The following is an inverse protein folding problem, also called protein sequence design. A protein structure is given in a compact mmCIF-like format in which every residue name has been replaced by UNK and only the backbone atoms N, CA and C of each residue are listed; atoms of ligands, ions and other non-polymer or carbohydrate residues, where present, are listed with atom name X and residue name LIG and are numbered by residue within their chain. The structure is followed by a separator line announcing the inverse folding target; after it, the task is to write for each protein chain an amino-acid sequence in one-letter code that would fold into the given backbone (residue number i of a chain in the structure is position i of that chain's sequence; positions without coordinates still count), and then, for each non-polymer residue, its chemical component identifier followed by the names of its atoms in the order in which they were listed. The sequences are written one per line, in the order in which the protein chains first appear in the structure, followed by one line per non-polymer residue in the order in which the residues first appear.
data_IF_451346339050
#
_entry.id   IF_451346339050
#
_cell.length_a   1.000
_cell.length_b   1.000
_cell.length_c   1.000
_cell.angle_alpha   90.00
_cell.angle_beta   90.00
_cell.angle_gamma   90.00
#
_symmetry.space_group_name_H-M   'P 1'
#
loop_
_entity.id
_entity.type
_entity.pdbx_description
1 polymer ?
#
# COMPACT_ATOMS: atom_id res chain seq x y z
N UNK A 1 11.90 9.66 -3.01
CA UNK A 1 12.26 9.20 -1.53
C UNK A 1 11.13 9.45 -0.78
N UNK A 2 10.67 9.07 -0.04
CA UNK A 2 9.59 8.95 0.99
C UNK A 2 10.23 10.12 2.07
N UNK A 3 11.02 9.78 2.64
CA UNK A 3 11.66 10.96 3.12
C UNK A 3 12.75 11.33 2.81
N UNK A 4 12.79 13.08 2.95
CA UNK A 4 13.86 13.77 2.24
C UNK A 4 15.02 13.92 3.36
N UNK A 5 16.16 14.30 2.88
CA UNK A 5 17.53 14.03 3.62
C UNK A 5 17.16 15.17 4.83
N UNK A 6 18.34 14.82 5.74
CA UNK A 6 18.10 15.80 7.14
C UNK A 6 18.10 16.95 6.62
N UNK A 7 18.76 17.63 6.08
CA UNK A 7 18.91 19.27 5.80
C UNK A 7 17.71 19.49 5.58
N UNK A 8 17.27 18.90 4.52
CA UNK A 8 15.30 19.19 3.90
C UNK A 8 14.22 18.96 5.18
N UNK A 9 14.30 18.01 5.59
CA UNK A 9 13.10 18.00 6.74
C UNK A 9 13.62 19.10 8.02
N UNK A 10 14.53 19.60 8.35
CA UNK A 10 15.02 20.65 8.68
C UNK A 10 14.35 21.64 8.79
N UNK A 11 14.77 22.29 6.95
CA UNK A 11 14.21 23.22 6.52
C UNK A 11 12.68 23.21 6.11
N UNK A 12 11.82 22.26 5.57
CA UNK A 12 10.20 22.05 5.84
C UNK A 12 9.70 21.91 7.05
N UNK A 13 10.07 21.76 8.14
CA UNK A 13 9.87 21.88 9.25
C UNK A 13 9.66 23.03 9.87
N UNK A 14 10.63 24.14 9.64
CA UNK A 14 11.03 25.46 10.13
C UNK A 14 10.12 26.13 9.04
N UNK A 15 9.79 26.02 7.93
CA UNK A 15 9.19 26.68 6.93
C UNK A 15 7.82 26.20 7.17
N UNK A 16 6.93 25.24 7.81
CA UNK A 16 5.97 24.70 8.24
C UNK A 16 5.63 25.71 9.42
N UNK A 17 6.76 25.47 10.57
CA UNK A 17 6.47 26.48 11.83
C UNK A 17 6.59 27.86 11.22
N UNK A 18 7.07 28.53 10.41
CA UNK A 18 7.32 30.09 9.95
C UNK A 18 5.52 30.15 9.34
N UNK A 19 4.82 29.33 8.57
CA UNK A 19 3.76 29.21 8.21
C UNK A 19 2.81 29.13 8.79
N UNK A 20 2.75 28.96 10.54
CA UNK A 20 1.97 28.57 11.49
C UNK A 20 1.04 27.24 11.18
N UNK A 21 1.87 26.95 10.80
CA UNK A 21 1.20 24.49 10.90
C UNK A 21 1.60 24.35 12.42
N UNK A 22 0.62 24.08 12.58
CA UNK A 22 -0.26 23.18 14.29
C UNK A 22 0.86 21.90 14.10
N UNK A 23 0.85 21.02 13.32
CA UNK A 23 1.51 19.59 13.19
C UNK A 23 1.48 19.27 12.04
N UNK A 24 2.53 18.53 12.00
CA UNK A 24 3.03 18.17 10.59
C UNK A 24 3.05 16.29 10.86
N UNK A 25 2.53 15.52 10.01
CA UNK A 25 2.15 14.41 9.46
C UNK A 25 3.19 13.87 8.19
N UNK A 26 4.34 12.53 8.91
CA UNK A 26 5.76 12.21 7.78
C UNK A 26 5.73 10.79 7.92
N UNK A 27 5.72 10.33 6.57
CA UNK A 27 6.31 9.16 6.24
C UNK A 27 7.91 8.77 6.86
N UNK A 28 8.30 7.81 7.85
CA UNK A 28 9.49 7.97 7.88
C UNK A 28 10.27 6.50 7.78
N UNK A 29 10.67 6.42 6.40
CA UNK A 29 11.41 4.97 6.32
C UNK A 29 12.32 4.59 6.74
N UNK A 30 12.39 3.22 6.96
CA UNK A 30 13.50 2.75 7.79
C UNK A 30 14.29 2.99 6.98
N UNK A 31 14.92 3.08 5.34
CA UNK A 31 16.32 4.29 5.51
C UNK A 31 17.02 5.56 5.89
N UNK A 32 15.47 6.15 5.99
CA UNK A 32 15.48 7.76 6.68
C UNK A 32 16.24 7.45 7.68
N UNK A 33 15.66 6.41 9.14
CA UNK A 33 16.03 6.04 10.19
C UNK A 33 17.54 5.58 10.32
N UNK A 34 18.12 4.81 9.82
CA UNK A 34 19.52 4.05 9.33
C UNK A 34 20.31 5.51 8.81
N UNK A 35 19.80 6.17 7.94
CA UNK A 35 20.52 7.41 7.49
C UNK A 35 20.50 8.02 8.55
N UNK A 36 19.73 8.42 9.53
CA UNK A 36 19.72 9.49 10.43
C UNK A 36 19.36 10.55 9.68
N UNK A 37 18.29 10.63 8.88
CA UNK A 37 17.63 11.92 7.89
C UNK A 37 16.78 12.36 8.94
N UNK A 38 16.71 11.94 10.15
CA UNK A 38 15.65 12.39 11.04
C UNK A 38 15.78 13.47 12.10
N UNK A 39 17.61 13.05 12.28
CA UNK A 39 18.20 13.32 13.42
C UNK A 39 17.73 14.59 14.02
N UNK A 40 18.01 14.72 15.07
CA UNK A 40 17.45 15.85 16.15
C UNK A 40 15.57 16.41 15.96
N UNK A 41 14.91 14.94 15.23
CA UNK A 41 13.90 15.66 14.84
C UNK A 41 13.07 14.78 16.05
N UNK A 42 11.84 15.74 16.87
CA UNK A 42 11.35 14.85 17.93
C UNK A 42 9.73 14.42 17.91
N UNK A 43 9.25 13.54 17.77
CA UNK A 43 8.34 13.09 16.96
C UNK A 43 6.99 13.08 18.33
N UNK A 44 5.90 14.18 18.25
CA UNK A 44 4.88 13.79 19.51
C UNK A 44 3.89 12.24 19.29
N UNK A 45 3.68 11.54 18.18
CA UNK A 45 3.50 10.13 18.20
C UNK A 45 3.79 8.92 16.96
N UNK A 46 4.77 7.86 16.91
CA UNK A 46 5.00 7.14 15.91
C UNK A 46 4.13 6.06 15.88
N UNK A 47 3.30 5.63 14.53
CA UNK A 47 2.45 4.87 14.73
C UNK A 47 3.40 3.56 13.48
N UNK A 48 2.88 2.40 14.41
CA UNK A 48 3.26 1.16 13.71
C UNK A 48 2.19 0.66 12.88
N UNK A 49 2.02 -0.08 11.46
CA UNK A 49 1.31 -0.41 10.89
C UNK A 49 1.69 -1.83 11.08
N UNK A 50 2.14 -2.38 10.12
CA UNK A 50 2.91 -4.01 10.10
C UNK A 50 4.63 -3.76 9.90
N UNK A 51 5.09 -5.24 9.67
CA UNK A 51 6.46 -5.63 8.76
C UNK A 51 6.68 -6.86 8.36
N UNK A 52 6.28 -6.24 6.72
CA UNK A 52 6.73 -7.84 5.68
C UNK A 52 7.63 -7.31 4.96
N UNK A 53 7.85 -8.78 4.14
CA UNK A 53 9.26 -8.54 4.01
C UNK A 53 9.49 -7.70 2.53
N UNK A 54 10.34 -6.64 2.62
CA UNK A 54 10.93 -5.67 1.66
C UNK A 54 11.82 -5.50 2.35
N UNK A 55 12.90 -4.48 1.06
CA UNK A 55 13.69 -3.40 0.80
C UNK A 55 15.25 -4.42 1.70
N UNK A 56 15.12 -5.80 1.55
CA UNK A 56 16.36 -6.71 2.29
C UNK A 56 17.45 -6.72 1.03
N UNK A 57 17.49 -5.67 0.19
CA UNK A 57 18.41 -5.18 -0.52
C UNK A 57 19.26 -4.54 0.41
N UNK A 58 18.96 -3.53 0.92
CA UNK A 58 19.44 -2.85 2.10
C UNK A 58 19.59 -3.04 2.94
N UNK A 59 19.05 -3.79 4.09
CA UNK A 59 18.95 -3.81 5.38
C UNK A 59 19.43 -5.54 5.60
N UNK A 60 19.44 -5.98 4.04
CA UNK A 60 19.88 -7.65 4.48
C UNK A 60 19.01 -8.61 4.85
N UNK A 61 18.88 -8.36 6.07
CA UNK A 61 17.83 -9.32 6.89
C UNK A 61 16.95 -8.43 7.46
N UNK A 62 15.29 -9.42 7.84
CA UNK A 62 14.08 -8.94 8.63
C UNK A 62 14.72 -8.28 10.02
N UNK A 63 15.50 -9.06 10.31
CA UNK A 63 15.98 -8.42 11.96
C UNK A 63 16.81 -7.23 11.46
N UNK A 64 17.54 -6.68 10.95
CA UNK A 64 18.16 -5.25 10.58
C UNK A 64 17.25 -4.47 10.28
N UNK A 65 16.10 -4.85 9.35
CA UNK A 65 15.38 -3.86 8.62
C UNK A 65 14.05 -3.61 9.99
N UNK A 66 13.78 -4.57 10.52
CA UNK A 66 12.94 -4.40 12.26
C UNK A 66 13.88 -3.74 12.95
N UNK A 67 14.95 -3.63 13.45
CA UNK A 67 15.95 -3.21 14.57
C UNK A 67 16.04 -1.36 13.82
N UNK A 68 16.24 -1.20 12.49
CA UNK A 68 16.25 -0.03 11.64
C UNK A 68 14.97 1.26 12.17
N UNK A 69 13.56 0.29 11.85
CA UNK A 69 12.47 1.17 12.16
C UNK A 69 11.80 1.11 13.51
N UNK A 70 12.20 0.58 14.75
CA UNK A 70 12.82 0.56 15.79
C UNK A 70 13.21 1.90 16.29
N UNK A 71 14.26 2.22 15.55
CA UNK A 71 14.71 3.24 15.89
C UNK A 71 13.77 4.84 15.48
N UNK A 72 12.96 5.11 15.62
CA UNK A 72 11.48 5.94 15.29
C UNK A 72 11.14 5.69 16.92
N UNK A 73 10.81 4.72 17.62
CA UNK A 73 10.04 4.84 19.08
C UNK A 73 11.11 5.24 20.02
N UNK A 74 12.39 5.60 19.63
CA UNK A 74 13.97 6.12 20.51
C UNK A 74 13.30 7.76 20.67
N UNK A 75 12.76 8.20 19.52
CA UNK A 75 12.75 9.39 19.10
C UNK A 75 11.42 9.97 19.42
N UNK A 76 10.64 9.18 19.88
CA UNK A 76 8.90 9.47 20.07
C UNK A 76 8.55 9.49 21.51
N UNK A 77 7.47 10.49 21.73
CA UNK A 77 6.78 10.72 22.86
C UNK A 77 5.88 9.46 23.00
N UNK A 78 5.29 9.46 22.20
CA UNK A 78 4.55 8.21 22.18
C UNK A 78 4.21 6.91 20.89
N UNK A 79 3.67 5.99 20.77
CA UNK A 79 3.70 4.67 19.76
C UNK A 79 2.27 4.39 19.83
N UNK A 80 2.11 4.31 18.87
CA UNK A 80 0.37 3.66 18.50
C UNK A 80 0.59 2.20 17.76
N UNK A 81 0.76 1.05 18.24
CA UNK A 81 1.19 -0.52 17.78
C UNK A 81 0.50 -0.97 16.99
N UNK A 82 -0.03 -1.46 16.03
CA UNK A 82 -0.71 -2.73 15.33
C UNK A 82 -0.53 -4.07 16.65
N UNK A 83 -0.86 -4.66 17.18
CA UNK A 83 -0.55 -6.02 17.62
C UNK A 83 -1.21 -7.32 17.13
N UNK A 84 -1.65 -7.16 15.58
CA UNK A 84 -2.18 -7.71 15.01
C UNK A 84 -1.11 -8.10 14.48
N UNK A 85 0.03 -7.63 14.02
CA UNK A 85 1.42 -8.22 13.16
C UNK A 85 2.39 -8.15 14.62
N UNK A 86 3.54 -9.81 14.20
CA UNK A 86 3.84 -10.43 14.85
C UNK A 86 5.53 -9.10 15.96
N UNK A 87 5.42 -8.36 14.66
CA UNK A 87 6.42 -7.62 15.03
C UNK A 87 6.06 -6.29 16.16
N UNK A 88 5.00 -5.82 16.09
CA UNK A 88 4.08 -4.98 16.42
C UNK A 88 4.22 -5.38 18.06
N UNK A 89 3.78 -6.75 18.30
CA UNK A 89 3.55 -7.54 19.91
C UNK A 89 4.81 -7.51 20.37
N UNK A 90 6.16 -7.70 19.33
CA UNK A 90 7.85 -7.74 19.83
C UNK A 90 8.09 -6.14 20.18
N UNK A 91 7.41 -5.32 19.61
CA UNK A 91 7.83 -3.75 19.93
C UNK A 91 7.78 -3.56 21.36
N UNK A 92 6.24 -3.87 21.28
CA UNK A 92 5.74 -3.34 22.64
C UNK A 92 6.58 -4.31 24.17
N UNK A 93 7.33 -5.14 23.94
CA UNK A 93 8.44 -5.69 24.91
C UNK A 93 9.79 -4.76 25.13
N UNK A 94 10.42 -4.34 23.82
CA UNK A 94 11.27 -3.79 23.66
C UNK A 94 11.51 -2.07 23.34
N UNK A 95 10.60 -1.44 23.56
CA UNK A 95 10.44 0.03 23.06
C UNK A 95 10.55 0.76 24.64
N UNK A 96 10.71 2.04 25.16
CA UNK A 96 10.64 2.28 26.35
C UNK A 96 9.69 3.73 26.39
N UNK A 97 9.58 3.69 24.89
CA UNK A 97 7.89 5.05 25.60
C UNK A 97 6.79 4.60 25.61
N UNK A 98 6.07 5.15 25.89
CA UNK A 98 4.70 5.05 26.59
C UNK A 98 4.11 4.64 25.17
N UNK A 99 3.31 3.28 25.37
CA UNK A 99 3.05 2.79 24.18
C UNK A 99 0.66 2.42 24.27
N UNK A 100 0.16 2.77 23.10
CA UNK A 100 -0.88 2.42 22.86
C UNK A 100 -1.10 0.90 21.63
N UNK A 101 -2.13 0.32 22.07
CA UNK A 101 -2.36 -0.25 21.31
C UNK A 101 -3.53 -0.73 20.35
N UNK A 102 -3.38 -1.11 19.17
CA UNK A 102 -4.67 -1.66 18.27
C UNK A 102 -5.00 -2.46 17.66
N UNK A 103 -5.88 -2.98 17.41
CA UNK A 103 -6.14 -4.63 16.55
C UNK A 103 -8.01 -4.62 15.84
N UNK A 104 -7.45 -5.48 14.83
CA UNK A 104 -8.72 -5.87 14.03
C UNK A 104 -9.24 -7.49 14.61
N UNK A 105 -8.40 -7.57 15.43
CA UNK A 105 -8.88 -9.41 15.68
C UNK A 105 -8.30 -9.37 17.27
N UNK A 106 -7.90 -8.82 18.08
CA UNK A 106 -7.60 -9.32 19.59
C UNK A 106 -7.89 -8.33 20.58
N UNK A 107 -7.01 -8.39 21.88
CA UNK A 107 -7.89 -7.32 22.54
C UNK A 107 -6.55 -6.28 23.17
N UNK A 108 -7.32 -4.87 22.53
CA UNK A 108 -6.33 -4.15 22.29
C UNK A 108 -6.74 -2.84 22.95
N UNK A 109 -5.85 -1.70 23.89
CA UNK A 109 -5.84 -0.24 23.62
C UNK A 109 -7.46 0.00 22.79
N UNK A 110 -7.41 0.10 21.65
CA UNK A 110 -8.27 0.23 21.00
C UNK A 110 -8.71 -0.54 19.65
N UNK A 111 -9.65 -0.90 19.25
CA UNK A 111 -10.55 -1.87 18.57
C UNK A 111 -11.41 -1.61 17.49
N UNK A 112 -11.01 -2.42 16.61
CA UNK A 112 -12.38 -2.24 15.45
C UNK A 112 -13.39 -3.70 15.63
N UNK A 113 -14.42 -3.72 16.14
CA UNK A 113 -15.68 -4.79 16.25
C UNK A 113 -16.27 -4.77 15.41
N UNK A 114 -17.44 -5.77 15.19
CA UNK A 114 -18.85 -5.77 14.12
C UNK A 114 -18.11 -5.14 12.86
N UNK A 115 -17.15 -5.68 12.27
CA UNK A 115 -16.46 -5.43 11.07
C UNK A 115 -17.52 -5.95 9.86
N UNK A 116 -17.53 -4.94 8.77
CA UNK A 116 -18.59 -5.39 7.84
C UNK A 116 -17.76 -4.50 6.39
N UNK A 117 -16.93 -5.82 5.81
CA UNK A 117 -16.62 -5.24 4.25
C UNK A 117 -17.68 -5.51 3.10
N UNK A 118 -17.67 -4.63 2.10
CA UNK A 118 -18.26 -4.23 0.86
C UNK A 118 -17.23 -3.64 0.02
N UNK A 119 -17.57 -3.69 -1.48
CA UNK A 119 -17.05 -3.30 -2.57
C UNK A 119 -16.85 -2.05 -2.62
N UNK A 120 -18.17 -1.23 -2.02
CA UNK A 120 -18.05 0.00 -1.99
C UNK A 120 -17.29 0.86 -0.72
N UNK A 121 -16.64 -0.04 0.69
CA UNK A 121 -15.94 0.71 1.33
C UNK A 121 -16.46 -0.48 2.87
N UNK A 122 -16.13 0.10 3.88
CA UNK A 122 -16.06 -0.15 5.17
C UNK A 122 -17.33 0.25 6.18
N UNK A 123 -17.41 -0.66 7.09
CA UNK A 123 -18.28 -0.07 8.25
C UNK A 123 -17.77 -1.30 9.54
N UNK A 124 -17.65 -0.51 10.93
CA UNK A 124 -16.73 -1.20 12.13
C UNK A 124 -17.70 -0.28 13.32
N UNK A 125 -17.33 -0.94 14.48
CA UNK A 125 -17.35 -0.13 15.47
C UNK A 125 -16.22 0.02 16.33
N UNK A 126 -15.56 1.27 16.51
CA UNK A 126 -14.48 1.81 17.34
C UNK A 126 -14.91 2.01 18.27
N UNK A 127 -14.03 1.05 19.40
CA UNK A 127 -13.71 0.95 20.43
C UNK A 127 -12.54 1.05 21.20
N UNK A 128 -12.40 2.05 22.40
CA UNK A 128 -11.11 2.00 23.03
C UNK A 128 -11.54 1.50 24.36
N UNK A 129 -12.77 1.19 24.90
CA UNK A 129 -12.72 0.35 26.16
C UNK A 129 -14.37 0.86 26.83
N UNK A 130 -13.99 2.04 26.80
CA UNK A 130 -14.62 3.24 27.06
C UNK A 130 -16.12 3.43 26.32
N UNK A 131 -15.68 4.20 25.57
CA UNK A 131 -16.54 4.74 24.10
C UNK A 131 -16.78 3.66 22.89
N UNK A 132 -18.02 3.58 22.30
CA UNK A 132 -18.38 3.04 21.00
C UNK A 132 -18.81 3.77 19.99
N UNK A 133 -18.33 4.41 18.77
CA UNK A 133 -18.54 4.81 17.24
C UNK A 133 -18.63 4.01 16.43
N UNK A 134 -19.57 4.41 15.47
CA UNK A 134 -19.68 3.82 14.71
C UNK A 134 -19.01 4.43 12.98
N UNK A 135 -17.80 4.01 12.16
CA UNK A 135 -16.75 4.16 11.40
C UNK A 135 -17.61 3.55 10.54
N UNK A 136 -17.61 4.16 9.18
CA UNK A 136 -17.88 4.16 7.91
C UNK A 136 -17.57 5.19 6.91
N UNK A 137 -16.65 4.71 6.09
CA UNK A 137 -16.06 5.31 4.61
C UNK A 137 -15.93 4.29 3.77
N UNK A 138 -15.71 5.39 2.11
CA UNK A 138 -15.63 4.44 0.92
C UNK A 138 -14.02 3.90 0.47
N UNK A 139 -13.72 3.46 1.15
CA UNK A 139 -12.52 2.41 0.75
C UNK A 139 -12.71 0.71 1.83
N UNK A 140 -12.37 0.23 0.73
CA UNK A 140 -12.81 -1.57 0.61
C UNK A 140 -11.56 -2.24 1.45
N UNK A 141 -11.60 -3.21 2.13
CA UNK A 141 -10.86 -3.53 2.58
C UNK A 141 -10.32 -3.67 3.75
N UNK A 142 -10.08 -5.07 4.43
CA UNK A 142 -9.61 -5.04 6.20
C UNK A 142 -8.77 -4.43 6.17
N UNK A 143 -7.69 -3.90 5.37
CA UNK A 143 -6.38 -3.09 5.53
C UNK A 143 -6.48 -1.80 6.16
N UNK A 144 -8.01 -1.46 5.42
CA UNK A 144 -8.32 0.65 5.70
C UNK A 144 -9.25 0.39 7.11
N UNK A 145 -9.89 -0.59 7.28
CA UNK A 145 -10.30 -0.97 9.12
C UNK A 145 -9.16 -0.29 9.74
N UNK A 146 -7.86 -1.51 9.51
CA UNK A 146 -6.84 -1.18 10.50
C UNK A 146 -6.13 0.41 9.89
N UNK A 147 -5.92 0.67 8.86
CA UNK A 147 -5.57 1.89 8.25
C UNK A 147 -6.47 3.33 9.37
N UNK A 148 -7.11 2.78 9.39
CA UNK A 148 -8.38 3.95 10.24
C UNK A 148 -8.22 4.14 11.33
N UNK A 149 -8.75 2.67 12.01
CA UNK A 149 -7.81 2.58 13.52
C UNK A 149 -6.79 3.20 13.94
N UNK A 150 -5.94 2.90 12.81
CA UNK A 150 -4.48 3.49 13.68
C UNK A 150 -4.65 4.91 13.39
N UNK A 151 -5.18 5.26 12.28
CA UNK A 151 -5.31 7.44 12.08
C UNK A 151 -5.98 7.46 13.68
N UNK A 152 -7.58 6.61 14.09
CA UNK A 152 -8.47 7.22 15.44
C UNK A 152 -7.26 7.31 16.39
N UNK A 153 -6.62 5.97 16.72
CA UNK A 153 -5.65 5.80 18.37
C UNK A 153 -4.94 6.44 18.29
N UNK A 154 -4.20 7.03 16.98
CA UNK A 154 -3.10 7.83 16.78
C UNK A 154 -3.69 9.64 17.25
N UNK A 155 -4.24 10.05 16.72
CA UNK A 155 -5.40 11.41 16.86
C UNK A 155 -6.08 11.14 18.06
N UNK A 156 -6.53 9.97 18.82
CA UNK A 156 -6.85 10.14 20.64
C UNK A 156 -6.10 10.57 21.73
N UNK A 157 -4.60 9.60 20.91
CA UNK A 157 -3.44 9.83 21.28
C UNK A 157 -3.00 10.87 22.02
N UNK A 158 -3.13 11.91 20.83
CA UNK A 158 -2.46 13.03 20.76
C UNK A 158 -3.75 14.38 21.11
N UNK A 159 -4.77 13.93 21.62
CA UNK A 159 -5.98 14.61 22.15
C UNK A 159 -6.82 15.21 21.46
N UNK A 160 -6.69 14.55 20.22
CA UNK A 160 -7.48 15.13 18.91
C UNK A 160 -9.22 14.54 19.53
N UNK A 161 -10.12 15.33 19.11
CA UNK A 161 -11.67 14.98 19.14
C UNK A 161 -12.01 13.70 18.38
N UNK A 162 -12.29 12.20 19.05
CA UNK A 162 -12.64 11.08 18.54
C UNK A 162 -13.23 11.27 17.08
N UNK A 163 -14.92 12.27 17.77
CA UNK A 163 -15.76 12.26 16.70
C UNK A 163 -15.63 13.18 15.40
N UNK A 164 -14.59 14.21 15.56
CA UNK A 164 -14.80 15.20 14.21
C UNK A 164 -13.11 14.08 13.28
N UNK A 165 -12.63 13.23 14.10
CA UNK A 165 -11.52 12.22 13.41
C UNK A 165 -12.69 11.44 12.21
N UNK A 166 -13.47 10.62 13.26
CA UNK A 166 -14.22 9.52 12.67
C UNK A 166 -15.07 10.17 11.17
N UNK A 167 -15.82 11.72 11.43
CA UNK A 167 -16.57 12.08 10.76
C UNK A 167 -15.39 12.80 9.41
N UNK A 168 -14.32 13.20 9.97
CA UNK A 168 -13.21 13.55 8.74
C UNK A 168 -12.79 11.88 7.78
N UNK A 169 -12.33 10.97 8.29
CA UNK A 169 -12.73 9.70 7.43
C UNK A 169 -13.34 9.53 6.89
N UNK A 170 -14.94 9.72 6.96
CA UNK A 170 -16.07 9.70 6.06
C UNK A 170 -16.38 10.19 5.06
N UNK A 171 -15.64 11.20 5.19
CA UNK A 171 -15.51 12.22 4.11
C UNK A 171 -14.23 11.76 3.09
N UNK A 172 -13.56 11.39 3.40
CA UNK A 172 -12.84 10.66 2.67
C UNK A 172 -12.48 10.36 0.99
N UNK A 173 -12.31 10.72 -0.21
CA UNK A 173 -12.22 10.14 -1.52
C UNK A 173 -11.47 8.83 -1.47
N UNK A 174 -10.93 8.19 -0.72
CA UNK A 174 -9.39 7.59 -0.86
C UNK A 174 -8.68 8.33 -1.22
N UNK A 175 -7.43 7.38 -1.43
CA UNK A 175 -5.70 8.11 -1.34
C UNK A 175 -5.62 7.72 -3.56
N UNK A 176 -5.10 8.32 -4.02
CA UNK A 176 -4.61 7.65 -4.84
C UNK A 176 -3.09 7.14 -5.29
N UNK A 177 -3.67 6.30 -6.17
CA UNK A 177 -2.96 4.53 -6.00
C UNK A 177 -3.33 3.67 -5.22
N UNK A 178 -3.96 3.68 -4.40
CA UNK A 178 -4.41 3.20 -3.09
C UNK A 178 -5.56 2.55 -3.14
N UNK A 179 -5.81 1.42 -3.75
CA UNK A 179 -7.25 0.57 -4.80
C UNK A 179 -8.26 1.39 -5.14
N UNK A 180 -7.65 2.43 -5.87
CA UNK A 180 -7.98 3.65 -6.36
C UNK A 180 -9.01 2.91 -7.74
N UNK A 181 -10.24 3.35 -8.02
CA UNK A 181 -11.15 2.94 -8.85
C UNK A 181 -10.91 3.79 -10.50
N UNK A 182 -10.37 3.17 -11.21
CA UNK A 182 -10.86 4.18 -12.58
C UNK A 182 -11.92 4.45 -13.40
N UNK A 183 -12.52 5.67 -13.37
CA UNK A 183 -13.85 5.74 -14.09
C UNK A 183 -13.51 4.75 -15.90
N UNK A 184 -14.05 3.43 -16.43
CA UNK A 184 -13.92 3.48 -17.35
C UNK A 184 -15.24 3.58 -18.18
N UNK A 185 -16.31 3.78 -17.43
CA UNK A 185 -17.49 4.31 -18.53
C UNK A 185 -18.10 2.91 -19.03
N UNK A 186 -17.52 1.85 -18.77
CA UNK A 186 -17.76 0.46 -19.22
C UNK A 186 -18.74 -0.79 -17.97
N UNK A 187 -19.05 -1.86 -18.19
CA UNK A 187 -19.37 -2.82 -17.29
C UNK A 187 -18.18 -3.86 -16.95
N UNK A 188 -16.96 -3.52 -16.82
CA UNK A 188 -16.06 -4.12 -16.00
C UNK A 188 -15.03 -2.47 -15.23
N UNK A 189 -14.36 -2.93 -14.03
CA UNK A 189 -13.34 -2.26 -13.34
C UNK A 189 -12.02 -2.64 -13.03
N UNK A 190 -11.28 -1.21 -13.27
CA UNK A 190 -10.07 -1.01 -13.13
C UNK A 190 -10.03 -0.65 -12.05
N UNK A 191 -8.42 -1.05 -11.21
CA UNK A 191 -8.35 -0.50 -9.97
C UNK A 191 -6.93 -0.28 -10.26
N UNK A 192 -6.15 0.76 -9.89
CA UNK A 192 -4.90 1.46 -9.64
C UNK A 192 -4.55 1.26 -8.19
N UNK A 193 -3.47 -0.13 -7.67
CA UNK A 193 -3.25 -0.05 -6.59
C UNK A 193 -1.20 -0.16 -6.62
N UNK A 194 -1.12 0.01 -5.00
CA UNK A 194 0.58 0.51 -5.00
C UNK A 194 1.25 -0.67 -4.53
N UNK A 195 0.48 -1.85 -4.81
CA UNK A 195 0.52 -2.90 -4.28
C UNK A 195 2.18 -3.75 -4.81
N UNK A 196 3.45 -3.66 -4.27
CA UNK A 196 4.38 -4.13 -4.61
C UNK A 196 5.30 -5.10 -3.92
N UNK A 197 4.40 -5.72 -3.03
CA UNK A 197 4.74 -6.79 -2.22
C UNK A 197 3.99 -8.12 -1.97
N UNK A 198 4.76 -9.00 -1.78
CA UNK A 198 3.71 -10.68 -1.68
C UNK A 198 2.04 -10.25 -0.59
N UNK A 199 2.65 -9.80 0.20
CA UNK A 199 1.23 -9.42 1.59
C UNK A 199 0.69 -8.34 0.79
N UNK A 200 1.07 -7.06 0.03
CA UNK A 200 0.39 -6.28 -0.58
C UNK A 200 -1.07 -6.75 -1.64
N UNK A 201 -0.45 -7.59 -2.50
CA UNK A 201 -0.69 -8.32 -3.63
C UNK A 201 -2.08 -9.57 -2.61
N UNK A 202 -1.60 -10.16 -1.62
CA UNK A 202 -2.58 -10.92 -1.14
C UNK A 202 -4.28 -9.98 -0.51
N UNK A 203 -3.69 -8.69 0.05
CA UNK A 203 -4.50 -8.07 0.79
C UNK A 203 -5.62 -7.29 -0.14
N UNK A 204 -4.84 -6.74 -1.15
CA UNK A 204 -5.73 -6.15 -2.04
C UNK A 204 -6.57 -7.11 -3.17
N UNK A 205 -6.21 -7.80 -3.28
CA UNK A 205 -6.66 -9.25 -4.16
C UNK A 205 -7.64 -10.09 -3.62
N UNK A 206 -7.39 -10.46 -2.43
CA UNK A 206 -8.31 -10.93 -1.76
C UNK A 206 -9.05 -10.18 -0.84
N UNK A 207 -9.43 -9.13 -0.64
CA UNK A 207 -10.66 -7.72 -0.74
C UNK A 207 -11.24 -7.80 -1.69
N UNK A 208 -10.35 -7.51 -2.54
CA UNK A 208 -11.45 -7.09 -4.28
C UNK A 208 -12.44 -8.63 -4.24
N UNK A 209 -11.73 -9.61 -4.44
CA UNK A 209 -12.16 -11.29 -4.71
C UNK A 209 -13.34 -11.68 -4.40
N UNK A 210 -13.60 -11.27 -3.09
CA UNK A 210 -14.67 -11.58 -1.78
C UNK A 210 -15.86 -10.72 -2.38
N UNK A 211 -15.74 -9.38 -3.16
CA UNK A 211 -16.76 -8.94 -3.61
C UNK A 211 -16.61 -8.72 -5.12
N UNK A 212 -16.06 -10.03 -5.93
CA UNK A 212 -16.11 -9.97 -7.31
C UNK A 212 -17.40 -10.22 -8.03
N UNK A 213 -18.40 -10.11 -8.77
CA UNK A 213 -19.25 -10.68 -9.82
C UNK A 213 -18.58 -11.77 -10.77
N UNK A 214 -17.66 -11.15 -11.30
CA UNK A 214 -16.89 -11.37 -12.25
C UNK A 214 -15.24 -12.09 -12.35
N UNK A 215 -14.44 -11.75 -12.95
CA UNK A 215 -13.03 -12.69 -12.99
C UNK A 215 -12.23 -11.45 -12.52
N UNK A 216 -11.28 -11.31 -11.36
CA UNK A 216 -10.19 -10.84 -11.11
C UNK A 216 -9.06 -10.88 -11.59
N UNK A 217 -8.58 -10.17 -12.59
CA UNK A 217 -7.77 -10.25 -13.71
C UNK A 217 -6.41 -9.40 -12.86
N UNK A 218 -4.65 -9.93 -12.47
CA UNK A 218 -4.36 -9.05 -11.60
C UNK A 218 -2.66 -9.17 -13.03
N UNK A 219 -2.53 -7.68 -13.16
CA UNK A 219 -1.79 -7.15 -14.11
C UNK A 219 -0.68 -6.35 -13.29
N UNK A 220 0.70 -7.09 -12.96
CA UNK A 220 1.80 -6.52 -11.80
C UNK A 220 3.27 -6.86 -12.97
N UNK A 221 4.35 -6.31 -12.13
CA UNK A 221 5.71 -6.15 -12.26
C UNK A 221 6.72 -5.98 -11.14
N UNK A 222 7.66 -6.33 -11.35
CA UNK A 222 9.20 -6.08 -9.82
C UNK A 222 9.84 -5.04 -10.51
N UNK A 223 10.29 -4.19 -9.98
CA UNK A 223 11.14 -3.61 -10.04
C UNK A 223 12.96 -3.97 -10.35
N UNK A 224 13.78 -3.68 -10.97
CA UNK A 224 15.05 -4.29 -11.43
C UNK A 224 15.72 -3.13 -10.17
N UNK A 225 16.84 -3.90 -10.05
CA UNK A 225 17.69 -3.42 -8.77
C UNK A 225 17.20 -3.20 -7.28
N UNK A 226 16.06 -4.39 -7.23
CA UNK A 226 15.78 -4.14 -5.47
C UNK A 226 15.88 -5.97 -5.32
N UNK A 227 14.99 -6.08 -4.21
CA UNK A 227 15.44 -7.26 -3.28
C UNK A 227 14.55 -8.71 -4.76
N UNK A 228 15.35 -9.13 -5.22
CA UNK A 228 14.84 -10.12 -6.45
C UNK A 228 14.19 -11.32 -5.71
N UNK A 229 14.64 -11.92 -4.30
CA UNK A 229 13.93 -12.68 -3.29
C UNK A 229 12.53 -12.95 -3.54
N UNK A 230 11.74 -11.36 -3.81
CA UNK A 230 10.14 -11.11 -3.66
C UNK A 230 9.50 -11.49 -5.00
N UNK A 231 9.89 -11.46 -5.97
CA UNK A 231 9.07 -11.63 -7.64
C UNK A 231 8.80 -13.10 -7.57
N UNK A 232 9.53 -14.14 -7.06
CA UNK A 232 8.33 -15.46 -7.08
C UNK A 232 7.33 -15.63 -6.51
N UNK A 233 7.55 -14.95 -4.84
CA UNK A 233 6.53 -14.44 -4.15
C UNK A 233 5.60 -13.71 -4.25
N UNK A 234 5.92 -12.85 -5.29
CA UNK A 234 4.68 -11.76 -5.66
C UNK A 234 3.85 -12.67 -6.51
N UNK A 235 4.34 -13.65 -7.38
CA UNK A 235 3.78 -14.14 -8.66
C UNK A 235 2.82 -15.27 -7.88
N UNK A 236 3.80 -15.98 -6.84
CA UNK A 236 2.63 -17.00 -6.16
C UNK A 236 1.50 -16.61 -5.27
N UNK A 237 1.63 -15.29 -4.74
CA UNK A 237 0.64 -14.64 -4.16
C UNK A 237 -0.37 -14.01 -5.00
N UNK A 238 -0.12 -13.90 -6.55
CA UNK A 238 -0.97 -13.08 -7.27
C UNK A 238 -1.81 -14.35 -7.79
N UNK A 239 -1.28 -15.92 -7.98
CA UNK A 239 -1.73 -16.80 -8.57
C UNK A 239 -2.60 -17.47 -7.69
N UNK A 240 -2.67 -16.85 -6.37
CA UNK A 240 -3.35 -17.82 -5.68
C UNK A 240 -4.66 -16.93 -5.12
N UNK A 241 -4.82 -15.50 -5.87
CA UNK A 241 -5.62 -14.46 -4.94
C UNK A 241 -6.38 -13.56 -6.32
N UNK A 242 -5.86 -14.47 -7.38
CA UNK A 242 -6.01 -13.76 -8.97
C UNK A 242 -6.78 -15.31 -9.82
N UNK A 243 -7.36 -14.81 -10.70
CA UNK A 243 -8.60 -15.56 -11.51
C UNK A 243 -7.27 -15.80 -12.72
N UNK A 244 -6.87 -14.58 -12.79
CA UNK A 244 -6.01 -14.33 -14.34
C UNK A 244 -4.72 -13.70 -13.88
N UNK A 245 -3.64 -13.73 -14.59
CA UNK A 245 -2.30 -12.61 -14.41
C UNK A 245 -1.77 -12.37 -15.67
N UNK A 246 -1.95 -10.91 -15.72
CA UNK A 246 -0.48 -10.15 -16.36
C UNK A 246 0.71 -9.61 -16.35
N UNK A 247 1.75 -10.91 -16.43
CA UNK A 247 2.90 -10.43 -15.92
C UNK A 247 3.96 -9.72 -16.92
N UNK A 248 4.46 -8.36 -16.32
CA UNK A 248 4.71 -7.50 -16.96
C UNK A 248 5.86 -6.66 -16.68
N UNK A 249 6.51 -5.41 -16.97
CA UNK A 249 7.97 -4.94 -16.29
C UNK A 249 7.32 -3.88 -15.70
N UNK A 250 7.80 -2.99 -14.48
CA UNK A 250 7.49 -2.30 -13.67
C UNK A 250 8.27 -1.24 -14.03
N UNK A 251 9.59 -0.86 -13.22
CA UNK A 251 10.66 -0.05 -13.46
C UNK A 251 11.70 -1.07 -13.32
N UNK A 252 12.41 -1.38 -14.50
CA UNK A 252 13.07 -2.45 -14.64
C UNK A 252 14.99 -1.77 -14.50
N UNK A 253 14.70 -0.46 -14.09
CA UNK A 253 16.20 0.19 -13.88
C UNK A 253 17.06 -0.35 -14.80
N UNK A 254 18.04 -0.76 -14.55
CA UNK A 254 19.61 -1.85 -14.64
C UNK A 254 19.31 -3.04 -15.30
N UNK A 255 18.21 -3.75 -15.33
CA UNK A 255 17.80 -5.27 -15.58
C UNK A 255 17.58 -5.04 -16.80
N UNK A 256 17.40 -6.36 -16.95
CA UNK A 256 16.51 -6.46 -18.63
C UNK A 256 15.49 -7.07 -18.28
N UNK A 257 14.32 -6.29 -18.64
CA UNK A 257 12.62 -6.55 -18.01
C UNK A 257 12.07 -8.02 -18.04
N UNK A 258 13.22 -8.75 -19.75
CA UNK A 258 12.60 -10.38 -19.32
C UNK A 258 13.00 -10.93 -18.80
N UNK A 259 14.28 -10.63 -17.99
CA UNK A 259 14.89 -11.61 -17.41
C UNK A 259 14.46 -11.35 -15.90
N UNK A 260 13.95 -10.19 -15.69
CA UNK A 260 13.11 -9.47 -14.16
C UNK A 260 11.60 -10.77 -14.12
N UNK A 261 11.22 -10.69 -15.86
CA UNK A 261 9.61 -11.70 -15.27
C UNK A 261 10.31 -12.96 -15.42
N UNK A 262 11.35 -13.73 -15.89
CA UNK A 262 11.20 -14.77 -15.99
C UNK A 262 12.03 -15.31 -14.71
N UNK A 263 12.29 -14.12 -13.67
CA UNK A 263 12.12 -14.57 -12.22
C UNK A 263 10.88 -15.04 -11.29
N UNK A 264 9.91 -14.07 -12.16
CA UNK A 264 8.72 -13.68 -11.61
C UNK A 264 7.68 -14.88 -11.98
N UNK A 265 8.31 -15.49 -13.15
CA UNK A 265 7.86 -16.81 -13.75
C UNK A 265 8.03 -18.11 -12.64
N UNK A 266 8.82 -18.26 -11.73
CA UNK A 266 9.46 -19.25 -11.12
C UNK A 266 8.10 -19.62 -10.21
N UNK A 267 7.58 -18.56 -9.53
CA UNK A 267 6.32 -18.37 -8.03
C UNK A 267 5.30 -18.97 -9.24
N UNK A 268 5.44 -19.17 -10.40
CA UNK A 268 4.40 -19.70 -11.53
C UNK A 268 4.12 -21.25 -11.34
N UNK A 269 5.07 -21.64 -11.35
CA UNK A 269 5.71 -23.23 -11.35
C UNK A 269 4.71 -24.24 -10.09
N UNK A 270 3.74 -25.24 -11.07
CA UNK A 270 2.55 -25.53 -10.25
C UNK A 270 1.46 -25.26 -10.00
N UNK A 271 1.33 -23.54 -10.39
CA UNK A 271 -0.29 -23.16 -10.18
C UNK A 271 -0.66 -23.28 -11.47
N UNK A 272 -2.09 -23.40 -11.09
CA UNK A 272 -3.02 -23.46 -12.06
C UNK A 272 -3.68 -22.39 -12.98
N UNK A 273 -3.49 -21.12 -11.92
CA UNK A 273 -3.77 -19.78 -12.84
C UNK A 273 -3.67 -19.43 -14.40
N UNK A 274 -4.33 -19.20 -14.73
CA UNK A 274 -3.57 -19.00 -16.23
C UNK A 274 -3.16 -17.43 -16.18
N UNK A 275 -2.03 -17.66 -17.32
CA UNK A 275 -1.10 -16.54 -17.59
C UNK A 275 -0.76 -15.68 -18.74
N UNK A 276 -0.46 -14.53 -18.78
CA UNK A 276 0.27 -14.33 -19.86
C UNK A 276 1.60 -13.29 -19.68
N UNK A 277 2.25 -13.17 -20.54
CA UNK A 277 3.37 -12.16 -20.45
C UNK A 277 3.74 -11.18 -21.14
N UNK A 278 3.49 -9.91 -20.78
CA UNK A 278 3.87 -8.59 -21.83
C UNK A 278 4.70 -7.85 -21.36
N UNK A 279 5.94 -7.94 -22.02
CA UNK A 279 7.20 -7.14 -21.78
C UNK A 279 6.94 -5.90 -21.08
N UNK A 280 6.45 -4.70 -22.24
CA UNK A 280 5.64 -3.80 -22.53
C UNK A 280 4.45 -3.17 -21.62
N UNK A 281 4.62 -2.68 -20.65
CA UNK A 281 3.43 -2.60 -19.10
C UNK A 281 2.20 -1.89 -20.07
N UNK A 282 2.45 -0.46 -20.96
CA UNK A 282 1.36 -0.21 -22.11
C UNK A 282 0.67 -0.89 -22.55
N UNK A 283 1.54 -1.74 -23.45
CA UNK A 283 0.58 -3.23 -23.96
C UNK A 283 -0.27 -4.12 -23.55
N UNK A 284 1.10 -4.18 -22.26
CA UNK A 284 -0.24 -5.20 -21.45
C UNK A 284 -1.35 -4.60 -20.50
N UNK A 285 -1.71 -3.17 -20.54
CA UNK A 285 -2.88 -2.37 -19.76
C UNK A 285 -3.85 -2.58 -20.85
N UNK A 286 -3.26 -2.15 -22.49
CA UNK A 286 -4.23 -2.43 -23.58
C UNK A 286 -4.80 -3.56 -23.60
N UNK A 287 -3.80 -4.92 -23.77
CA UNK A 287 -4.42 -6.17 -23.50
C UNK A 287 -5.58 -6.64 -22.45
N UNK A 288 -5.42 -5.84 -21.39
CA UNK A 288 -6.14 -6.16 -20.38
C UNK A 288 -7.46 -5.45 -20.63
N UNK A 289 -7.35 -3.95 -21.06
CA UNK A 289 -8.72 -3.84 -21.34
C UNK A 289 -9.09 -3.89 -22.58
N UNK A 290 -8.94 -4.26 -23.65
CA UNK A 290 -9.73 -5.23 -24.87
C UNK A 290 -10.06 -6.54 -24.61
N UNK A 291 -9.73 -7.15 -23.65
CA UNK A 291 -10.12 -8.85 -23.26
C UNK A 291 -10.79 -8.18 -21.74
N UNK A 292 -11.42 -7.84 -21.68
CA UNK A 292 -12.32 -7.13 -20.66
C UNK A 292 -13.52 -7.76 -20.41
N UNK A 293 -14.45 -8.95 -19.63
CA UNK A 293 -15.41 -9.22 -19.89
C UNK A 293 -16.77 -8.43 -18.56
N UNK A 294 -17.57 -8.42 -19.19
CA UNK A 294 -18.39 -8.12 -18.47
C UNK A 294 -18.47 -8.76 -16.81
N UNK A 295 -18.09 -7.86 -15.90
CA UNK A 295 -18.58 -7.63 -14.42
C UNK A 295 -16.82 -7.89 -13.93
N UNK A 296 -16.00 -8.26 -15.06
CA UNK A 296 -14.46 -8.47 -14.22
C UNK A 296 -13.55 -7.05 -14.04
N UNK A 297 -12.89 -7.22 -12.61
CA UNK A 297 -11.90 -6.40 -11.98
C UNK A 297 -10.56 -6.48 -12.23
N UNK A 298 -10.16 -5.54 -13.46
CA UNK A 298 -8.71 -5.79 -13.51
C UNK A 298 -7.87 -5.06 -12.62
N UNK A 299 -6.69 -5.37 -12.10
CA UNK A 299 -6.19 -4.95 -10.70
C UNK A 299 -4.32 -4.22 -11.47
N UNK A 300 -4.66 -3.11 -11.40
CA UNK A 300 -3.20 -2.78 -12.01
C UNK A 300 -2.41 -2.44 -10.47
N UNK A 301 -1.46 -3.39 -10.33
CA UNK A 301 -1.00 -3.74 -8.99
C UNK A 301 0.75 -3.52 -9.40
N UNK A 302 1.64 -2.40 -8.30
CA UNK A 302 2.69 -2.22 -8.22
C UNK A 302 3.18 -0.38 -8.41
N UNK A 303 2.51 0.25 -9.25
CA UNK A 303 2.94 2.16 -9.72
C UNK A 303 1.73 2.83 -9.02
N UNK A 304 0.54 2.24 -8.79
CA UNK A 304 -0.43 3.03 -7.48
C UNK A 304 -0.03 4.29 -8.07
N UNK A 305 0.48 5.79 -7.04
CA UNK A 305 0.18 6.95 -7.86
C UNK A 305 1.61 7.34 -8.11
N UNK A 306 2.67 6.49 -8.87
CA UNK A 306 3.94 6.90 -10.28
C UNK A 306 2.95 7.27 -11.21
N UNK A 307 3.55 8.14 -11.61
CA UNK A 307 3.35 9.20 -13.13
C UNK A 307 4.78 8.39 -13.91
N UNK A 308 5.48 8.09 -13.51
CA UNK A 308 6.62 7.18 -14.35
C UNK A 308 7.25 6.09 -14.21
N UNK A 309 7.80 5.79 -15.32
CA UNK A 309 8.65 4.47 -15.34
C UNK A 309 10.52 4.47 -15.30
N UNK A 310 11.33 3.99 -14.66
CA UNK A 310 12.94 4.10 -14.72
C UNK A 310 13.04 3.30 -15.16
N UNK A 311 14.01 3.41 -16.79
CA UNK A 311 14.47 2.80 -17.33
C UNK A 311 15.99 2.67 -16.81
N UNK A 312 16.96 1.90 -17.55
CA UNK A 312 18.50 1.91 -17.48
C UNK A 312 18.96 3.67 -17.31
N UNK A 313 20.15 3.67 -16.74
CA UNK A 313 20.65 4.65 -16.04
C UNK A 313 19.96 5.68 -15.59
N UNK A 314 19.03 5.52 -14.78
CA UNK A 314 17.97 6.49 -14.21
C UNK A 314 17.34 7.44 -15.00
N UNK A 315 17.06 7.27 -16.22
CA UNK A 315 15.78 7.86 -16.94
C UNK A 315 14.62 7.46 -16.36
N UNK A 316 13.87 8.16 -16.21
CA UNK A 316 12.47 8.90 -15.77
C UNK A 316 12.04 9.17 -17.72
N UNK A 317 11.27 8.48 -18.00
CA UNK A 317 10.22 8.87 -18.93
C UNK A 317 8.50 9.04 -17.97
N UNK A 318 7.77 9.45 -18.27
CA UNK A 318 6.46 10.00 -18.40
C UNK A 318 5.41 8.51 -18.33
N UNK A 319 4.46 7.74 -17.47
CA UNK A 319 3.70 6.50 -17.78
C UNK A 319 3.33 7.10 -16.07
N UNK A 320 1.79 7.40 -16.43
CA UNK A 320 0.29 7.27 -15.49
C UNK A 320 -0.42 6.11 -16.43
N UNK A 321 -0.86 5.46 -15.43
CA UNK A 321 -1.36 3.94 -15.62
C UNK A 321 -3.12 4.36 -16.02
N UNK A 322 -3.75 5.67 -15.53
CA UNK A 322 -4.83 6.13 -15.49
C UNK A 322 -4.88 6.67 -17.16
N UNK A 323 -3.99 7.24 -17.53
CA UNK A 323 -3.66 8.06 -18.64
C UNK A 323 -3.68 6.96 -20.23
N UNK A 324 -3.01 5.47 -19.62
CA UNK A 324 -2.57 4.42 -20.38
C UNK A 324 -4.13 3.74 -20.67
N UNK A 325 -5.01 3.63 -20.15
CA UNK A 325 -6.24 3.18 -19.61
C UNK A 325 -7.25 4.01 -20.12
N UNK A 326 -7.17 5.33 -20.34
CA UNK A 326 -8.18 6.06 -21.13
C UNK A 326 -7.98 5.95 -22.49
N UNK A 327 -6.65 6.25 -22.74
CA UNK A 327 -5.97 5.59 -24.30
C UNK A 327 -6.63 4.39 -24.56
N UNK A 328 -6.27 3.24 -24.04
CA UNK A 328 -6.63 1.71 -24.20
C UNK A 328 -8.86 1.86 -24.41
N UNK A 329 -9.41 2.96 -23.65
CA UNK A 329 -10.75 2.55 -23.79
C UNK A 329 -11.10 3.13 -24.64
N UNK A 330 -10.40 4.67 -25.18
CA UNK A 330 -10.74 5.71 -26.43
C UNK A 330 -10.37 4.77 -27.78
N UNK A 331 -9.67 3.67 -28.08
CA UNK A 331 -9.21 2.37 -28.94
C UNK A 331 -10.34 1.44 -29.22
N UNK A 332 -11.16 1.19 -28.01
CA UNK A 332 -12.24 0.41 -28.01
C UNK A 332 -13.36 0.96 -28.86
N UNK A 333 -13.53 2.05 -28.26
CA UNK A 333 -14.96 2.99 -28.82
C UNK A 333 -14.54 3.29 -30.32
N UNK A 334 -12.76 3.75 -30.72
CA UNK A 334 -12.95 3.55 -32.14
C UNK A 334 -13.34 2.51 -33.17
N UNK A 335 -12.71 1.28 -32.20
CA UNK A 335 -13.47 -0.24 -32.85
C UNK A 335 -14.60 -0.59 -32.50
N UNK A 336 -15.72 0.40 -32.29
CA UNK A 336 -17.19 0.22 -32.21
C UNK A 336 -17.36 -0.93 -30.98
N UNK A 337 -16.60 -0.94 -30.22
CA UNK A 337 -16.57 -2.33 -28.68
C UNK A 337 -17.06 -1.23 -27.81
#
# INVERSE_FOLDING_TARGET
MTTPDCLDVHTMLADMRAAGVDMAFMEVSSHALDQNRVAGVGFGGAVFSNLTQDHLDVHGTMENYYQAKKILFTISDNAIINIDDEYGRRYLKEISCPAKTYSCCTKADFRAEDILLSASGVKYVFTDGKIKHNVSFNMPGLFNVSNSLAVIACCETLGFDVDKTIRALGTMQGVRGRAEIVPTGRDFTVICDYAHTPDALVNVLSAIKNSASGKVKCLFGCGGNRDASKRSLMAAAAADNADFLIVTSDNPRNEDPQDIINDVLVGLEGKTTPYITIVDRREAIHWAIHHAEKDDIIVLAGKGHEDYQILAGGVKIHFDEREVVADALKELEAEGR
#
